data_IF_639926002694
#
_entry.id   IF_639926002694
#
_cell.length_a   1.000
_cell.length_b   1.000
_cell.length_c   1.000
_cell.angle_alpha   90.00
_cell.angle_beta   90.00
_cell.angle_gamma   90.00
#
_symmetry.space_group_name_H-M   'P 1'
#
loop_
_entity.id
_entity.type
_entity.pdbx_description
1 polymer ?
#
# COMPACT_ATOMS: atom_id res chain seq x y z
N UNK A 1 15.11 40.65 -32.53
CA UNK A 1 13.77 39.81 -32.52
C UNK A 1 14.27 38.56 -31.72
N UNK A 2 14.08 38.55 -30.67
CA UNK A 2 13.68 37.34 -29.45
C UNK A 2 12.45 37.10 -28.97
N UNK A 3 12.61 35.81 -29.76
CA UNK A 3 10.93 35.18 -29.27
C UNK A 3 10.75 34.70 -27.62
N UNK A 4 10.11 35.11 -26.93
CA UNK A 4 9.64 34.86 -25.33
C UNK A 4 8.67 33.59 -25.34
N UNK A 5 9.23 33.18 -24.31
CA UNK A 5 8.24 32.37 -23.43
C UNK A 5 8.47 31.30 -23.35
N UNK A 6 9.11 30.59 -22.27
CA UNK A 6 8.70 30.00 -21.50
C UNK A 6 7.64 28.98 -21.12
N UNK A 7 7.44 27.90 -21.57
CA UNK A 7 6.36 26.78 -21.23
C UNK A 7 6.96 26.20 -19.96
N UNK A 8 6.28 26.09 -18.78
CA UNK A 8 6.51 25.63 -17.55
C UNK A 8 6.54 24.02 -17.29
N UNK A 9 7.61 23.38 -17.81
CA UNK A 9 7.23 22.29 -16.87
C UNK A 9 6.27 21.97 -15.87
N UNK A 10 5.12 21.92 -15.95
CA UNK A 10 4.29 21.19 -14.66
C UNK A 10 4.96 19.50 -14.63
N UNK A 11 6.12 19.84 -13.86
CA UNK A 11 6.11 18.87 -12.86
C UNK A 11 4.97 18.55 -11.95
N UNK A 12 3.84 17.80 -12.28
CA UNK A 12 3.09 16.44 -11.28
C UNK A 12 3.00 17.05 -9.80
N UNK A 13 2.11 18.50 -9.71
CA UNK A 13 1.84 19.08 -8.40
C UNK A 13 1.41 17.44 -8.26
N UNK A 14 1.80 16.80 -7.26
CA UNK A 14 1.60 15.90 -6.56
C UNK A 14 0.88 16.71 -5.38
N UNK A 15 -0.20 16.48 -5.41
CA UNK A 15 -1.15 16.89 -4.18
C UNK A 15 -0.75 15.81 -3.42
N UNK A 16 0.42 15.79 -2.47
CA UNK A 16 0.64 14.72 -1.02
C UNK A 16 -0.92 14.54 -0.40
N UNK A 17 -1.43 13.90 -0.39
CA UNK A 17 -2.53 13.91 -0.31
C UNK A 17 -2.45 11.97 0.94
N UNK A 18 -2.32 12.58 1.80
CA UNK A 18 -1.92 11.31 2.91
C UNK A 18 -2.82 9.78 2.77
N UNK A 19 -2.06 8.87 2.16
CA UNK A 19 -2.37 7.50 2.06
C UNK A 19 -2.14 6.61 2.91
N UNK A 20 -3.69 6.14 3.47
CA UNK A 20 -3.98 5.13 4.21
C UNK A 20 -3.99 3.98 3.54
N UNK A 21 -2.83 3.60 4.45
CA UNK A 21 -2.89 1.50 4.73
C UNK A 21 -3.45 0.65 5.78
N UNK A 22 -4.19 0.01 5.02
CA UNK A 22 -4.53 -1.48 5.78
C UNK A 22 -2.93 -2.73 6.00
N UNK A 23 -2.77 -3.11 7.37
CA UNK A 23 -1.90 -3.78 7.17
C UNK A 23 -2.54 -5.54 8.24
N UNK A 24 -2.39 -6.67 7.89
CA UNK A 24 -2.65 -7.94 8.65
C UNK A 24 -1.75 -7.87 9.14
N UNK A 25 -1.65 -8.18 10.76
CA UNK A 25 -0.63 -9.10 11.56
C UNK A 25 -0.45 -10.32 11.31
N UNK A 26 -1.39 -11.11 9.90
CA UNK A 26 -0.98 -12.65 9.35
C UNK A 26 0.15 -12.48 8.38
N UNK A 27 0.57 -11.21 7.69
CA UNK A 27 0.97 -10.91 6.58
C UNK A 27 1.94 -9.77 6.52
N UNK A 28 2.96 -9.68 5.69
CA UNK A 28 3.57 -8.55 5.52
C UNK A 28 3.07 -7.70 4.31
N UNK A 29 1.68 -7.96 3.68
CA UNK A 29 0.76 -7.63 2.91
C UNK A 29 0.14 -5.99 3.35
N UNK A 30 -0.25 -4.97 2.79
CA UNK A 30 -0.50 -3.59 2.73
C UNK A 30 -1.69 -3.33 1.99
N UNK A 31 -2.60 -3.22 2.15
CA UNK A 31 -4.24 -2.32 1.38
C UNK A 31 -3.66 -0.90 1.21
N UNK A 32 -3.12 -0.19 0.06
CA UNK A 32 -3.29 1.34 0.07
C UNK A 32 -4.78 1.88 -0.31
N UNK A 33 -5.31 2.65 0.08
CA UNK A 33 -6.45 3.29 0.11
C UNK A 33 -6.46 5.29 -0.20
N UNK A 34 -7.19 5.65 -0.84
CA UNK A 34 -6.72 6.96 -0.58
C UNK A 34 -7.83 7.95 0.02
N UNK A 35 -8.26 7.24 0.82
CA UNK A 35 -9.48 8.15 1.85
C UNK A 35 -9.64 7.49 3.32
N UNK A 36 -10.15 8.00 4.18
CA UNK A 36 -10.55 7.63 5.64
C UNK A 36 -12.08 6.57 5.28
N UNK A 37 -12.61 7.26 4.66
CA UNK A 37 -14.24 6.61 4.13
C UNK A 37 -13.62 5.39 3.48
N UNK A 38 -12.88 5.23 2.51
CA UNK A 38 -12.26 3.79 1.99
C UNK A 38 -12.05 2.70 2.87
N UNK A 39 -11.31 3.26 3.81
CA UNK A 39 -10.57 2.90 4.34
C UNK A 39 -11.58 1.74 5.62
N UNK A 40 -12.64 2.25 6.07
CA UNK A 40 -13.57 1.84 6.66
C UNK A 40 -14.69 0.83 6.16
N UNK A 41 -15.00 1.42 4.72
CA UNK A 41 -15.62 0.26 3.79
C UNK A 41 -14.53 -0.90 3.66
N UNK A 42 -13.53 -0.89 3.48
CA UNK A 42 -12.27 -1.83 3.38
C UNK A 42 -12.41 -2.63 4.55
N UNK A 43 -12.13 -2.22 5.76
CA UNK A 43 -12.16 -2.47 6.55
C UNK A 43 -13.29 -3.43 7.21
N UNK A 44 -14.15 -2.95 6.90
CA UNK A 44 -15.65 -4.06 7.09
C UNK A 44 -15.57 -5.07 6.29
N UNK A 45 -15.48 -4.77 4.87
CA UNK A 45 -15.52 -6.22 3.80
C UNK A 45 -14.66 -7.17 4.00
N UNK A 46 -13.41 -6.91 4.39
CA UNK A 46 -12.36 -7.77 4.77
C UNK A 46 -12.48 -8.29 6.04
N UNK A 47 -12.91 -7.70 7.32
CA UNK A 47 -13.56 -8.35 8.27
C UNK A 47 -15.09 -9.02 8.44
N UNK A 48 -15.66 -9.08 7.36
CA UNK A 48 -17.01 -9.75 7.06
C UNK A 48 -16.41 -11.07 6.30
N UNK A 49 -15.15 -11.09 5.42
CA UNK A 49 -14.76 -11.85 4.40
C UNK A 49 -13.67 -12.61 5.43
N UNK A 50 -12.87 -12.18 6.45
CA UNK A 50 -11.97 -12.88 7.54
C UNK A 50 -12.13 -12.40 8.97
N UNK A 51 -12.75 -12.89 9.45
CA UNK A 51 -13.56 -12.54 10.65
C UNK A 51 -12.00 -12.55 11.95
N UNK A 52 -11.73 -13.33 11.27
CA UNK A 52 -10.12 -13.64 12.46
C UNK A 52 -8.81 -12.71 12.03
N UNK A 53 -9.05 -12.60 10.95
CA UNK A 53 -7.33 -11.69 10.68
C UNK A 53 -7.49 -10.26 11.58
N UNK A 54 -6.96 -10.12 12.07
CA UNK A 54 -5.85 -8.79 12.89
C UNK A 54 -5.52 -7.85 11.75
N UNK A 55 -6.34 -6.63 11.77
CA UNK A 55 -6.12 -5.49 10.97
C UNK A 55 -5.42 -4.31 11.63
N UNK A 56 -4.71 -3.73 11.25
CA UNK A 56 -4.20 -2.06 11.62
C UNK A 56 -4.39 -1.52 10.83
N UNK A 57 -4.46 -0.11 10.53
CA UNK A 57 -4.47 0.82 9.50
C UNK A 57 -3.39 1.74 10.16
N UNK A 58 -2.68 2.66 8.99
CA UNK A 58 -1.88 3.38 9.19
C UNK A 58 -1.91 4.51 8.10
N UNK A 59 -1.29 5.58 8.54
CA UNK A 59 -1.27 6.52 7.76
C UNK A 59 0.17 7.00 7.08
N UNK A 60 0.70 7.19 5.94
CA UNK A 60 1.68 7.27 5.50
C UNK A 60 1.65 8.89 4.45
N UNK A 61 2.58 9.82 4.72
CA UNK A 61 2.36 10.69 3.56
C UNK A 61 2.64 10.40 2.07
N UNK A 62 3.51 8.77 1.97
CA UNK A 62 3.70 8.43 0.65
C UNK A 62 4.50 7.45 1.18
N UNK A 63 4.50 6.24 0.01
CA UNK A 63 5.31 4.95 0.31
C UNK A 63 7.03 4.96 0.66
N UNK A 64 7.37 6.25 0.41
CA UNK A 64 8.67 6.05 1.21
C UNK A 64 9.04 6.34 2.57
N UNK A 65 7.72 7.15 3.13
CA UNK A 65 7.72 7.57 4.55
C UNK A 65 7.14 5.66 5.06
N UNK A 66 5.99 4.97 4.53
CA UNK A 66 5.66 3.78 5.24
C UNK A 66 7.42 2.56 5.21
N UNK A 67 7.77 2.98 3.80
CA UNK A 67 9.50 1.88 3.89
C UNK A 67 10.26 2.30 4.53
N UNK A 68 10.31 3.67 5.57
CA UNK A 68 10.92 4.00 6.43
C UNK A 68 10.60 3.56 7.81
N UNK A 69 9.58 3.21 8.27
CA UNK A 69 8.73 2.56 9.22
C UNK A 69 8.74 1.05 8.76
N UNK A 70 8.63 0.66 7.41
CA UNK A 70 8.49 -0.99 7.27
C UNK A 70 9.81 -1.07 6.77
N UNK A 71 11.03 -1.06 6.77
CA UNK A 71 12.31 -1.49 6.16
C UNK A 71 12.32 -3.10 5.44
N UNK A 72 11.45 -3.72 5.51
CA UNK A 72 11.32 -4.77 4.79
C UNK A 72 10.34 -4.90 4.14
N UNK A 73 9.74 -3.95 3.50
CA UNK A 73 8.68 -3.81 3.10
C UNK A 73 8.96 -3.72 1.62
N UNK A 74 8.48 -4.60 0.99
CA UNK A 74 8.36 -4.97 -0.92
C UNK A 74 6.96 -4.31 -1.08
N UNK A 75 7.25 -3.34 -2.07
CA UNK A 75 6.69 -2.80 -3.04
C UNK A 75 5.45 -3.89 -3.47
N UNK A 76 5.63 -5.21 -4.06
CA UNK A 76 4.96 -6.09 -4.46
C UNK A 76 4.05 -6.56 -3.53
N UNK A 77 4.08 -6.16 -2.25
CA UNK A 77 3.11 -6.82 -0.98
C UNK A 77 2.28 -5.43 -0.80
N UNK A 78 2.07 -4.78 -1.63
CA UNK A 78 1.14 -3.65 -2.09
C UNK A 78 0.02 -3.64 -2.66
N UNK A 79 -1.23 -4.52 -2.14
CA UNK A 79 -2.24 -4.45 -3.05
C UNK A 79 -2.86 -2.68 -3.49
N UNK A 80 -3.73 -2.83 -4.31
CA UNK A 80 -4.34 -1.46 -4.67
C UNK A 80 -6.11 -1.40 -4.46
N UNK A 81 -6.34 -2.68 -4.54
CA UNK A 81 -7.59 -3.50 -4.27
C UNK A 81 -8.39 -4.43 -3.18
N UNK A 82 -9.15 -3.88 -2.30
CA UNK A 82 -9.67 -5.37 -1.56
C UNK A 82 -9.39 -6.56 -1.53
N UNK A 83 -10.12 -6.98 -3.39
CA UNK A 83 -9.29 -8.22 -3.32
C UNK A 83 -8.45 -8.61 -3.49
N UNK A 84 -7.78 -8.07 -4.22
CA UNK A 84 -6.03 -8.56 -4.28
C UNK A 84 -5.67 -8.75 -2.80
N UNK A 85 -6.25 -8.12 -1.78
CA UNK A 85 -5.83 -7.97 -0.37
C UNK A 85 -6.48 -9.19 0.02
N UNK A 86 -7.36 -9.57 -0.04
CA UNK A 86 -8.16 -10.67 0.59
C UNK A 86 -7.46 -12.00 -0.10
N UNK A 87 -7.38 -11.99 -1.34
CA UNK A 87 -6.59 -13.19 -2.01
C UNK A 87 -5.34 -13.49 -1.60
N UNK A 88 -4.39 -12.23 -1.78
CA UNK A 88 -3.40 -12.51 -0.66
C UNK A 88 -3.29 -12.95 0.79
N UNK A 89 -4.02 -12.56 1.49
CA UNK A 89 -4.23 -13.11 2.93
C UNK A 89 -4.72 -14.77 2.78
N UNK A 90 -5.53 -15.36 2.29
CA UNK A 90 -6.24 -16.54 1.68
C UNK A 90 -4.72 -17.62 1.46
N UNK A 91 -3.94 -16.56 0.40
CA UNK A 91 -2.78 -17.14 -0.20
C UNK A 91 -1.85 -16.56 0.43
N UNK A 92 -0.82 -16.20 1.28
CA UNK A 92 0.31 -15.95 1.84
C UNK A 92 1.00 -16.83 0.90
N UNK A 93 1.61 -15.75 -0.70
CA UNK A 93 3.32 -16.21 -1.07
C UNK A 93 3.78 -16.21 0.01
N UNK A 94 4.33 -17.62 0.70
CA UNK A 94 5.61 -18.13 1.10
C UNK A 94 6.84 -17.64 0.27
N UNK A 95 7.48 -16.79 0.97
CA UNK A 95 8.98 -16.56 0.16
C UNK A 95 9.48 -17.62 -0.11
N UNK A 96 9.89 -18.49 -1.06
CA UNK A 96 10.96 -18.96 -1.29
C UNK A 96 12.13 -19.30 -0.75
N UNK A 97 12.06 -19.48 0.73
CA UNK A 97 13.65 -20.02 1.26
C UNK A 97 14.06 -20.60 0.42
N UNK A 98 14.74 -20.20 -0.34
CA UNK A 98 16.20 -20.89 -1.58
C UNK A 98 16.57 -20.12 -2.24
N UNK A 99 17.65 -20.17 -2.21
CA UNK A 99 19.15 -20.81 -1.82
C UNK A 99 20.28 -20.39 -2.12
N UNK A 100 21.00 -20.33 -0.79
CA UNK A 100 22.43 -19.68 -0.76
C UNK A 100 23.24 -20.70 -0.37
N UNK A 101 23.65 -22.11 -1.66
CA UNK A 101 24.38 -22.77 -1.04
C UNK A 101 25.25 -22.89 -2.91
N UNK A 102 26.34 -22.57 -2.83
CA UNK A 102 27.05 -23.05 -3.48
C UNK A 102 28.89 -22.40 -3.73
#
# INVERSE_FOLDING_TARGET
MLISYMNENIQERVIVMSRLYIKSSATENFLELASSKEAKVAYAEIKESLPEVSLAVFGAKDLSSLQRSHRHLNTSQISKTVPEFIAALRHPVKEKEGEGAI
#
